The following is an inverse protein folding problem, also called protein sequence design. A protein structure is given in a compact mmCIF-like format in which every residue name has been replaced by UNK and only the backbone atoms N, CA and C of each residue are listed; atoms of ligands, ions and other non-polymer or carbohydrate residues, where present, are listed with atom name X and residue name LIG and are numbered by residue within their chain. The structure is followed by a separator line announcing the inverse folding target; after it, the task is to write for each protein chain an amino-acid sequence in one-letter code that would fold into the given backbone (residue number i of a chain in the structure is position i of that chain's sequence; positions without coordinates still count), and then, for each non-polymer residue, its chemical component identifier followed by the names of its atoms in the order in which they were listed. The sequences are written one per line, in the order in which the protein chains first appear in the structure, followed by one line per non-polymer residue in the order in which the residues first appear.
data_IF_502433620750
#
_entry.id   IF_502433620750
#
_cell.length_a   1.000
_cell.length_b   1.000
_cell.length_c   1.000
_cell.angle_alpha   90.00
_cell.angle_beta   90.00
_cell.angle_gamma   90.00
#
_symmetry.space_group_name_H-M   'P 1'
#
loop_
_entity.id
_entity.type
_entity.pdbx_description
1 polymer ?
#
# COMPACT_ATOMS: atom_id res chain seq x y z
N UNK A 1 -22.28 42.57 43.81
CA UNK A 1 -22.79 44.06 43.36
C UNK A 1 -21.87 44.22 41.56
N UNK A 2 -20.89 43.26 41.85
CA UNK A 2 -19.61 43.66 40.77
C UNK A 2 -20.14 42.76 39.19
N UNK A 3 -20.56 41.26 39.19
CA UNK A 3 -21.27 40.20 38.54
C UNK A 3 -22.05 40.87 37.71
N UNK A 4 -23.01 41.56 38.10
CA UNK A 4 -24.10 41.80 37.49
C UNK A 4 -23.67 42.87 36.12
N UNK A 5 -22.48 44.17 36.48
CA UNK A 5 -22.08 45.41 35.79
C UNK A 5 -20.85 44.35 34.45
N UNK A 6 -20.41 43.30 34.64
CA UNK A 6 -19.83 42.44 33.54
C UNK A 6 -20.49 42.15 32.69
N UNK A 7 -21.70 41.63 33.29
CA UNK A 7 -22.46 40.74 32.60
C UNK A 7 -23.47 41.83 31.89
N UNK A 8 -23.51 42.69 32.17
CA UNK A 8 -24.30 43.79 31.27
C UNK A 8 -23.42 44.12 29.63
N UNK A 9 -22.30 44.59 30.25
CA UNK A 9 -21.09 45.09 29.43
C UNK A 9 -20.63 44.09 28.32
N UNK A 10 -21.11 42.61 28.77
CA UNK A 10 -20.80 41.74 27.89
C UNK A 10 -22.10 41.42 26.94
N UNK A 11 -23.37 41.83 27.34
CA UNK A 11 -24.42 41.34 26.56
C UNK A 11 -24.82 42.87 25.67
N UNK A 12 -24.36 44.07 25.98
CA UNK A 12 -24.29 45.33 25.22
C UNK A 12 -23.05 45.19 24.29
N UNK A 13 -21.95 44.33 24.59
CA UNK A 13 -21.08 44.59 23.58
C UNK A 13 -21.25 43.11 22.44
N UNK A 14 -22.16 42.44 22.90
CA UNK A 14 -22.76 41.46 21.53
C UNK A 14 -23.79 42.01 20.59
N UNK A 15 -24.76 42.47 21.71
CA UNK A 15 -26.14 43.41 21.39
C UNK A 15 -26.55 44.54 21.91
N UNK A 16 -26.45 45.50 20.57
CA UNK A 16 -27.12 46.50 21.50
C UNK A 16 -28.25 47.35 20.77
N UNK A 17 -29.56 47.31 21.84
CA UNK A 17 -30.90 47.32 21.18
C UNK A 17 -31.06 48.59 21.05
N UNK A 18 -30.25 49.62 21.58
CA UNK A 18 -30.69 50.87 21.78
C UNK A 18 -30.40 51.69 19.74
N UNK A 19 -29.20 51.26 19.68
CA UNK A 19 -28.43 51.60 18.52
C UNK A 19 -28.47 50.25 17.22
N UNK A 20 -29.29 48.87 17.88
CA UNK A 20 -29.49 48.21 16.74
C UNK A 20 -27.99 47.85 16.14
N UNK A 21 -26.44 47.75 16.82
CA UNK A 21 -25.32 47.53 16.85
C UNK A 21 -25.27 46.02 16.82
N UNK A 22 -24.16 44.90 16.25
CA UNK A 22 -23.77 43.86 16.75
C UNK A 22 -22.29 43.67 16.57
N UNK A 23 -21.58 43.18 17.71
CA UNK A 23 -20.37 43.24 17.93
C UNK A 23 -19.69 44.76 17.71
N UNK A 24 -20.31 45.59 17.83
CA UNK A 24 -20.19 47.29 17.73
C UNK A 24 -19.89 47.80 16.71
N UNK A 25 -21.12 46.98 15.43
CA UNK A 25 -21.03 47.01 14.17
C UNK A 25 -22.54 47.46 13.67
N UNK A 26 -22.97 48.14 12.84
CA UNK A 26 -24.45 48.32 12.25
C UNK A 26 -24.36 47.00 11.75
N UNK A 27 -25.77 46.36 11.42
CA UNK A 27 -26.30 45.48 9.82
C UNK A 27 -25.71 45.98 8.54
N UNK A 28 -25.40 47.19 8.09
CA UNK A 28 -25.58 47.46 6.98
C UNK A 28 -23.94 47.56 7.06
N UNK A 29 -22.98 48.04 8.29
CA UNK A 29 -21.72 47.89 8.16
C UNK A 29 -21.05 46.41 7.80
N UNK A 30 -22.16 45.41 8.64
CA UNK A 30 -21.81 44.27 8.57
C UNK A 30 -21.82 43.12 7.12
N UNK A 31 -23.06 43.94 6.89
CA UNK A 31 -23.78 43.20 5.32
C UNK A 31 -22.58 44.00 4.07
N UNK A 32 -22.04 44.93 4.04
CA UNK A 32 -20.98 45.26 3.36
C UNK A 32 -19.41 44.70 3.74
N UNK A 33 -19.23 44.30 4.69
CA UNK A 33 -18.06 43.62 5.22
C UNK A 33 -17.96 42.26 4.44
N UNK A 34 -19.12 41.62 4.73
CA UNK A 34 -19.39 40.17 4.49
C UNK A 34 -19.85 40.29 2.77
N UNK A 35 -20.58 41.26 1.81
CA UNK A 35 -20.13 41.38 0.43
C UNK A 35 -18.95 41.38 0.38
N UNK A 36 -18.31 42.09 0.55
CA UNK A 36 -16.55 42.55 0.26
C UNK A 36 -15.76 41.05 0.44
N UNK A 37 -16.03 40.45 1.26
CA UNK A 37 -15.51 39.22 1.78
C UNK A 37 -15.68 38.31 0.82
N UNK A 38 -17.41 37.93 0.72
CA UNK A 38 -17.59 37.21 -0.75
C UNK A 38 -17.28 37.32 -2.06
N UNK A 39 -17.27 38.74 -2.68
CA UNK A 39 -16.61 38.68 -3.52
C UNK A 39 -14.83 38.75 -3.46
N UNK A 40 -14.44 38.87 -3.10
CA UNK A 40 -12.99 38.80 -2.62
C UNK A 40 -12.23 37.62 -2.53
N UNK A 41 -12.91 36.70 -1.51
CA UNK A 41 -13.01 34.79 -1.81
C UNK A 41 -13.42 34.18 -3.00
N UNK A 42 -14.12 34.97 -3.69
CA UNK A 42 -14.49 34.20 -4.69
C UNK A 42 -13.10 34.78 -5.93
N UNK A 43 -12.82 35.82 -5.71
CA UNK A 43 -11.44 36.12 -6.86
C UNK A 43 -10.36 35.40 -6.86
N UNK A 44 -10.32 35.64 -5.29
CA UNK A 44 -9.33 34.30 -4.07
C UNK A 44 -9.22 33.01 -5.40
N UNK A 45 -10.37 32.49 -4.82
CA UNK A 45 -10.76 31.16 -5.37
C UNK A 45 -10.91 30.86 -6.62
N UNK A 46 -10.73 31.78 -7.52
CA UNK A 46 -11.12 32.27 -9.28
C UNK A 46 -9.60 32.17 -9.52
N UNK A 47 -8.66 32.73 -8.96
CA UNK A 47 -7.09 32.74 -8.62
C UNK A 47 -6.28 31.48 -8.66
N UNK A 48 -6.65 30.72 -7.38
CA UNK A 48 -6.24 29.79 -7.21
C UNK A 48 -6.97 28.61 -7.94
N UNK A 49 -8.00 28.32 -8.17
CA UNK A 49 -8.45 27.19 -9.11
C UNK A 49 -7.77 27.23 -11.20
N UNK A 50 -7.76 29.14 -11.37
CA UNK A 50 -6.59 29.06 -13.05
C UNK A 50 -5.39 28.92 -12.56
N UNK A 51 -4.51 28.56 -11.63
CA UNK A 51 -3.38 28.34 -11.12
C UNK A 51 -3.16 26.90 -11.05
N UNK A 52 -4.44 26.19 -10.68
CA UNK A 52 -4.20 24.75 -10.61
C UNK A 52 -4.26 24.38 -11.81
N UNK A 53 -5.65 24.79 -12.41
CA UNK A 53 -5.65 23.94 -13.99
C UNK A 53 -4.59 24.16 -14.73
N UNK A 54 -3.84 26.21 -14.91
CA UNK A 54 -2.85 25.67 -15.65
C UNK A 54 -1.73 24.20 -15.44
N UNK A 55 -1.46 24.41 -14.23
CA UNK A 55 -0.84 23.52 -13.64
C UNK A 55 -0.96 21.85 -14.01
N UNK A 56 -2.36 22.01 -14.23
CA UNK A 56 -2.83 20.03 -14.07
C UNK A 56 -2.31 20.17 -15.63
N UNK A 57 -2.26 21.11 -16.50
CA UNK A 57 -1.86 20.97 -18.13
C UNK A 57 -0.43 20.68 -18.60
N UNK A 58 0.10 21.11 -17.55
CA UNK A 58 1.62 20.43 -18.00
C UNK A 58 2.10 19.09 -17.31
N UNK A 59 1.17 18.69 -16.90
CA UNK A 59 0.86 17.05 -15.84
C UNK A 59 0.69 15.72 -17.38
N UNK A 60 1.45 14.69 -17.53
CA UNK A 60 1.43 13.51 -18.09
C UNK A 60 0.08 12.60 -17.32
N UNK A 61 -0.98 12.13 -17.39
CA UNK A 61 -1.56 11.56 -16.85
C UNK A 61 -1.29 10.12 -16.54
N UNK A 62 -0.38 9.25 -17.11
CA UNK A 62 -0.46 8.46 -18.12
C UNK A 62 1.54 7.93 -16.99
N UNK A 63 2.40 8.81 -16.50
CA UNK A 63 3.54 8.94 -15.57
C UNK A 63 3.30 10.06 -14.91
N UNK A 64 4.35 10.18 -13.39
CA UNK A 64 4.63 11.33 -13.19
C UNK A 64 5.65 11.89 -13.82
N UNK A 65 5.61 13.45 -13.69
CA UNK A 65 7.02 14.09 -13.82
C UNK A 65 8.09 13.39 -13.33
N UNK A 66 7.70 13.14 -11.74
CA UNK A 66 9.06 12.93 -10.95
C UNK A 66 9.01 12.14 -10.26
N UNK A 67 10.24 11.03 -10.07
CA UNK A 67 10.19 9.47 -9.33
C UNK A 67 11.62 9.31 -8.53
N UNK A 68 12.37 10.79 -8.04
CA UNK A 68 13.40 10.48 -7.48
C UNK A 68 13.13 10.03 -5.88
N UNK A 69 11.69 10.46 -5.26
CA UNK A 69 11.40 9.52 -4.21
C UNK A 69 11.47 8.22 -4.17
N UNK A 70 11.01 7.25 -5.27
CA UNK A 70 10.37 6.05 -5.61
C UNK A 70 11.76 4.82 -5.61
N UNK A 71 13.13 5.81 -5.92
CA UNK A 71 14.05 4.58 -6.25
C UNK A 71 14.28 3.44 -5.48
N UNK A 72 14.21 3.15 -4.87
CA UNK A 72 13.90 1.99 -3.96
C UNK A 72 12.28 1.28 -4.08
N UNK A 73 11.56 0.72 -4.23
CA UNK A 73 10.52 -0.21 -4.00
C UNK A 73 10.62 -0.14 -2.55
N UNK A 74 9.43 0.15 -1.91
CA UNK A 74 8.61 -0.48 -0.90
C UNK A 74 8.42 -2.23 -0.97
N UNK A 75 8.54 -2.98 0.86
CA UNK A 75 8.04 -4.15 0.36
C UNK A 75 7.27 -4.27 1.15
N UNK A 76 5.60 -4.93 1.24
CA UNK A 76 4.88 -4.99 2.24
C UNK A 76 4.37 -6.78 2.04
N UNK A 77 3.78 -6.53 3.65
CA UNK A 77 3.45 -8.13 3.94
C UNK A 77 1.44 -8.53 3.99
N UNK A 78 1.26 -9.20 3.60
CA UNK A 78 -0.40 -10.04 4.07
C UNK A 78 -0.46 -11.28 4.78
N UNK A 79 -1.57 -11.60 5.73
CA UNK A 79 -2.32 -10.46 5.86
C UNK A 79 -1.78 -8.89 6.70
N UNK A 80 -2.62 -8.08 6.65
CA UNK A 80 -2.11 -7.10 7.76
C UNK A 80 -3.00 -7.13 8.99
N UNK A 81 -2.34 -7.57 9.88
CA UNK A 81 -3.12 -7.85 11.39
C UNK A 81 -3.45 -6.04 11.99
N UNK A 82 -2.45 -5.40 12.10
CA UNK A 82 -2.40 -4.49 12.44
C UNK A 82 -1.22 -3.42 11.77
N UNK A 83 -1.43 -1.72 12.39
CA UNK A 83 -0.44 -0.66 12.24
C UNK A 83 0.73 -1.22 12.62
N UNK A 84 0.70 -2.12 13.16
CA UNK A 84 2.12 -2.64 14.17
C UNK A 84 2.88 -3.69 13.20
N UNK A 85 2.61 -4.27 12.12
CA UNK A 85 3.31 -5.26 11.49
C UNK A 85 3.49 -6.55 12.62
N UNK A 86 2.42 -7.05 13.19
CA UNK A 86 2.51 -8.39 14.49
C UNK A 86 1.74 -8.95 13.84
N UNK A 87 1.70 -10.66 13.45
CA UNK A 87 0.68 -11.44 13.29
C UNK A 87 1.11 -12.06 14.69
N UNK A 88 0.13 -12.27 15.54
CA UNK A 88 0.11 -13.19 16.96
C UNK A 88 -1.37 -14.11 16.46
N UNK A 89 -1.51 -15.09 16.96
CA UNK A 89 -2.44 -16.49 17.25
C UNK A 89 -2.11 -17.17 17.83
N UNK A 90 -3.42 -17.72 18.28
CA UNK A 90 -3.40 -19.17 19.20
C UNK A 90 -3.74 -20.18 18.21
N UNK A 91 -3.43 -21.23 18.00
CA UNK A 91 -3.59 -22.17 17.08
C UNK A 91 -4.69 -22.48 18.08
N UNK A 92 -5.17 -23.07 19.22
CA UNK A 92 -6.54 -23.30 19.47
C UNK A 92 -7.42 -22.72 19.13
N UNK A 93 -7.51 -21.63 19.17
CA UNK A 93 -8.49 -20.36 19.06
C UNK A 93 -8.72 -20.14 17.63
N UNK A 94 -9.64 -20.71 16.78
CA UNK A 94 -10.06 -20.21 15.53
C UNK A 94 -10.13 -19.23 15.10
N UNK A 95 -11.06 -18.56 16.16
CA UNK A 95 -11.20 -17.13 15.91
C UNK A 95 -10.23 -16.17 15.70
N UNK A 96 -8.56 -16.46 16.34
CA UNK A 96 -7.62 -16.31 16.66
C UNK A 96 -6.80 -16.09 14.85
N UNK A 97 -6.68 -16.92 14.29
CA UNK A 97 -6.36 -17.03 13.20
C UNK A 97 -7.03 -16.95 12.13
N UNK A 98 -8.70 -16.79 12.19
CA UNK A 98 -9.65 -17.11 11.29
C UNK A 98 -9.66 -15.57 10.49
N UNK A 99 -9.41 -14.34 11.13
CA UNK A 99 -9.64 -13.13 10.47
C UNK A 99 -8.36 -12.92 9.37
N UNK A 100 -6.55 -13.30 10.10
CA UNK A 100 -6.15 -13.77 9.02
C UNK A 100 -5.78 -14.71 7.60
N UNK A 101 -6.77 -15.76 7.89
CA UNK A 101 -7.20 -16.52 6.65
C UNK A 101 -8.31 -15.83 5.72
N UNK A 102 -8.99 -15.03 6.09
CA UNK A 102 -9.88 -14.27 5.41
C UNK A 102 -9.45 -13.44 5.07
N UNK A 103 -8.50 -12.63 5.41
CA UNK A 103 -7.66 -11.42 5.15
C UNK A 103 -6.90 -11.91 3.94
N UNK A 104 -6.24 -13.19 3.80
CA UNK A 104 -5.91 -13.38 2.59
C UNK A 104 -7.01 -14.23 1.67
N UNK A 105 -7.66 -14.66 2.07
CA UNK A 105 -8.75 -15.11 0.89
C UNK A 105 -9.11 -13.47 -0.30
N UNK A 106 -9.98 -12.93 1.25
CA UNK A 106 -10.41 -11.20 0.14
C UNK A 106 -9.28 -10.94 -0.65
N UNK A 107 -7.84 -11.17 -0.17
CA UNK A 107 -6.91 -10.53 -0.39
C UNK A 107 -6.28 -10.87 -2.45
N UNK A 108 -6.59 -12.28 -2.30
CA UNK A 108 -6.47 -12.87 -3.18
C UNK A 108 -7.50 -13.43 -4.33
N UNK A 109 -8.99 -13.42 -3.95
CA UNK A 109 -9.97 -13.27 -4.95
C UNK A 109 -9.77 -12.89 -6.15
N UNK A 110 -8.87 -11.67 -6.43
CA UNK A 110 -8.70 -11.22 -7.96
C UNK A 110 -7.35 -11.93 -8.74
N UNK A 111 -6.81 -12.73 -8.24
CA UNK A 111 -5.79 -13.33 -8.41
C UNK A 111 -6.62 -15.10 -8.57
N UNK A 112 -7.16 -15.07 -8.90
CA UNK A 112 -7.80 -16.51 -9.27
C UNK A 112 -8.20 -16.50 -10.45
N UNK A 113 -7.84 -17.97 -10.64
CA UNK A 113 -7.08 -18.28 -11.91
C UNK A 113 -8.29 -17.31 -13.17
N UNK A 114 -9.45 -18.27 -12.82
CA UNK A 114 -10.62 -17.88 -13.84
C UNK A 114 -10.58 -16.38 -14.13
N UNK A 115 -10.51 -15.56 -13.30
CA UNK A 115 -10.58 -13.77 -13.21
C UNK A 115 -9.30 -13.88 -14.07
N UNK A 116 -8.11 -14.14 -13.48
CA UNK A 116 -7.12 -13.77 -14.81
C UNK A 116 -6.74 -14.00 -16.09
N UNK A 117 -7.14 -15.02 -16.64
CA UNK A 117 -7.68 -15.88 -17.99
C UNK A 117 -8.58 -14.73 -18.47
N UNK A 118 -9.31 -14.24 -17.66
CA UNK A 118 -10.61 -13.44 -18.11
C UNK A 118 -10.13 -11.56 -18.23
N UNK A 119 -9.38 -11.05 -17.46
CA UNK A 119 -8.56 -9.95 -17.73
C UNK A 119 -6.85 -9.46 -18.25
N UNK A 120 -6.60 -10.38 -18.25
CA UNK A 120 -5.02 -10.34 -18.59
C UNK A 120 -4.50 -11.43 -19.38
N UNK A 121 -3.49 -11.53 -20.11
CA UNK A 121 -3.19 -12.54 -21.36
C UNK A 121 -1.82 -12.71 -20.39
N UNK A 122 -1.45 -14.20 -21.30
CA UNK A 122 -0.32 -14.95 -21.04
C UNK A 122 0.94 -14.80 -21.25
N UNK A 123 1.83 -14.30 -20.79
CA UNK A 123 3.43 -13.69 -20.90
C UNK A 123 4.40 -14.32 -20.97
N UNK A 124 5.55 -14.43 -21.81
CA UNK A 124 6.43 -15.22 -21.63
C UNK A 124 6.99 -14.89 -20.64
N UNK A 125 7.44 -15.92 -20.05
CA UNK A 125 8.46 -15.90 -18.64
C UNK A 125 10.11 -15.44 -18.61
N UNK A 126 10.53 -15.03 -17.41
CA UNK A 126 12.00 -14.21 -17.71
C UNK A 126 12.37 -13.34 -18.53
N UNK A 127 11.54 -12.65 -19.49
CA UNK A 127 11.94 -11.41 -19.90
C UNK A 127 11.06 -10.78 -19.83
N UNK A 128 10.94 -9.28 -19.99
CA UNK A 128 10.36 -7.95 -19.58
C UNK A 128 9.16 -7.65 -20.57
N UNK A 129 8.39 -7.16 -20.10
CA UNK A 129 6.96 -6.87 -20.95
C UNK A 129 6.66 -5.69 -21.59
N UNK A 130 7.90 -5.85 -22.80
CA UNK A 130 7.68 -4.05 -22.96
C UNK A 130 7.01 -3.75 -23.91
N UNK A 131 6.49 -2.61 -23.78
CA UNK A 131 4.71 -2.44 -24.61
C UNK A 131 5.37 -0.92 -25.21
N UNK A 132 5.64 -0.84 -26.21
CA UNK A 132 6.43 0.54 -27.02
C UNK A 132 5.31 0.73 -27.83
N UNK A 133 5.03 2.19 -28.02
CA UNK A 133 3.98 3.30 -28.31
C UNK A 133 4.77 2.92 -30.07
N UNK A 134 4.04 3.36 -30.79
CA UNK A 134 4.35 3.51 -32.68
C UNK A 134 4.47 4.68 -32.64
N UNK A 135 5.72 5.30 -32.40
CA UNK A 135 5.47 6.40 -32.48
C UNK A 135 4.92 7.72 -31.45
N UNK A 136 3.85 8.20 -32.66
CA UNK A 136 3.17 8.90 -31.75
C UNK A 136 1.92 8.68 -31.33
N UNK A 137 1.57 7.13 -31.54
CA UNK A 137 0.19 6.33 -31.18
C UNK A 137 1.27 5.79 -30.00
N UNK A 138 -0.01 5.83 -29.09
CA UNK A 138 -0.01 5.27 -27.54
C UNK A 138 -0.32 4.10 -27.65
N UNK A 139 0.38 2.97 -27.20
CA UNK A 139 -0.25 1.94 -27.26
C UNK A 139 -0.98 1.22 -25.74
N UNK A 140 -2.58 2.10 -25.50
CA UNK A 140 -3.32 2.17 -24.45
C UNK A 140 -4.65 1.45 -25.13
N UNK A 141 -5.38 0.39 -24.45
CA UNK A 141 -5.11 -0.03 -22.85
C UNK A 141 -3.44 -1.06 -23.20
N UNK A 142 -2.48 -0.69 -22.15
CA UNK A 142 -1.40 -1.94 -22.15
C UNK A 142 -2.27 -3.00 -21.27
N UNK A 143 -1.50 -3.99 -22.14
CA UNK A 143 -1.75 -5.30 -21.73
C UNK A 143 -1.61 -5.86 -20.38
N UNK A 144 -1.77 -6.62 -19.08
CA UNK A 144 -0.86 -6.95 -18.47
C UNK A 144 -1.04 -8.48 -17.74
N UNK A 145 -0.06 -9.40 -17.86
CA UNK A 145 0.12 -10.26 -17.78
C UNK A 145 -0.39 -11.16 -16.31
N UNK A 146 -1.19 -12.18 -16.67
CA UNK A 146 -1.66 -13.12 -15.79
C UNK A 146 -0.83 -13.80 -14.40
N UNK A 147 -1.25 -13.40 -13.21
CA UNK A 147 -0.47 -14.23 -11.89
C UNK A 147 -1.83 -14.76 -11.48
N UNK A 148 -1.16 -16.41 -11.64
CA UNK A 148 -2.26 -17.34 -11.35
C UNK A 148 -2.11 -17.62 -9.77
N UNK A 149 -2.81 -17.73 -9.28
CA UNK A 149 -3.47 -17.91 -7.64
C UNK A 149 -2.21 -18.83 -7.44
N UNK A 150 -2.80 -20.33 -8.07
CA UNK A 150 -2.10 -21.68 -8.62
C UNK A 150 -0.25 -21.49 -7.98
N UNK A 151 0.24 -20.53 -8.81
CA UNK A 151 1.74 -20.23 -8.65
C UNK A 151 2.19 -20.61 -7.18
N UNK A 152 1.10 -20.08 -5.82
CA UNK A 152 1.46 -19.97 -4.81
C UNK A 152 1.01 -21.05 -4.15
N UNK A 153 0.76 -22.39 -4.82
CA UNK A 153 1.51 -23.72 -4.57
C UNK A 153 0.25 -24.21 -2.60
N UNK A 154 0.80 -24.60 -2.10
CA UNK A 154 0.50 -24.57 -0.42
C UNK A 154 -0.16 -23.65 0.12
N UNK A 155 0.15 -22.23 -0.53
CA UNK A 155 -0.69 -21.13 0.18
C UNK A 155 -1.20 -19.86 -0.71
N UNK A 156 -1.40 -21.55 -1.80
CA UNK A 156 -2.93 -20.76 -2.69
C UNK A 156 -4.08 -20.59 -2.01
N UNK A 157 -4.49 -21.51 -1.06
CA UNK A 157 -5.75 -21.38 -0.49
C UNK A 157 -6.70 -22.67 -1.13
N UNK A 158 -6.22 -23.24 -2.27
CA UNK A 158 -6.66 -24.57 -2.83
C UNK A 158 -6.72 -25.51 -1.78
N UNK A 159 -5.72 -25.64 -1.43
CA UNK A 159 -5.67 -26.92 -1.03
C UNK A 159 -5.81 -26.87 1.00
N UNK A 160 -5.38 -25.95 1.23
CA UNK A 160 -6.01 -25.27 2.67
C UNK A 160 -6.15 -24.16 2.83
N UNK A 161 -7.48 -24.08 3.02
CA UNK A 161 -8.39 -22.74 3.05
C UNK A 161 -7.80 -22.29 4.51
N UNK A 162 -7.15 -22.44 5.14
CA UNK A 162 -6.69 -21.31 6.36
C UNK A 162 -5.11 -21.35 5.99
N UNK A 163 -4.60 -21.47 5.42
CA UNK A 163 -3.45 -20.99 4.98
C UNK A 163 -1.91 -21.52 5.47
N UNK A 164 -2.33 -22.50 6.47
CA UNK A 164 -1.08 -23.16 7.20
C UNK A 164 -1.33 -22.81 8.60
N UNK A 165 -2.22 -22.01 9.17
CA UNK A 165 -2.95 -21.14 10.68
C UNK A 165 -2.86 -22.06 11.36
N UNK A 166 -4.13 -22.95 10.91
CA UNK A 166 -4.29 -23.82 12.19
C UNK A 166 -3.52 -24.81 12.24
N UNK A 167 -2.26 -25.51 11.69
CA UNK A 167 -1.02 -26.12 11.95
C UNK A 167 0.41 -25.51 12.41
N UNK A 168 -0.39 -24.10 12.50
CA UNK A 168 0.96 -23.41 13.28
C UNK A 168 2.09 -23.48 12.23
N UNK A 169 1.95 -23.73 11.27
CA UNK A 169 2.73 -23.07 9.80
C UNK A 169 2.02 -22.41 8.91
N UNK A 170 2.23 -21.02 8.94
CA UNK A 170 1.70 -19.86 8.56
C UNK A 170 2.15 -19.68 7.14
N UNK A 171 1.27 -19.21 5.90
CA UNK A 171 1.75 -18.31 4.81
C UNK A 171 1.31 -17.04 5.41
N UNK A 172 2.71 -16.46 4.85
CA UNK A 172 2.63 -14.75 4.50
C UNK A 172 3.33 -14.85 3.49
N UNK A 173 2.04 -13.47 3.03
CA UNK A 173 2.42 -13.13 1.49
C UNK A 173 2.83 -12.24 1.28
N UNK A 174 4.07 -11.78 0.24
CA UNK A 174 5.45 -10.49 0.31
C UNK A 174 4.73 -10.29 -1.10
N UNK A 175 4.73 -8.65 -0.80
CA UNK A 175 4.24 -8.02 -2.16
C UNK A 175 5.77 -6.60 -2.74
N UNK A 176 5.51 -6.42 -3.67
CA UNK A 176 6.34 -5.20 -3.73
C UNK A 176 5.85 -4.23 -4.48
N UNK A 177 6.08 -3.03 -3.82
CA UNK A 177 5.28 -1.36 -4.66
C UNK A 177 5.38 -1.65 -5.63
N UNK A 178 4.14 -1.14 -6.21
CA UNK A 178 4.15 -0.84 -8.02
C UNK A 178 5.12 0.49 -8.29
N UNK A 179 6.10 0.46 -9.12
CA UNK A 179 6.84 1.87 -9.62
C UNK A 179 6.53 1.80 -11.13
N UNK A 180 6.03 2.71 -11.66
CA UNK A 180 6.31 3.20 -13.23
C UNK A 180 7.54 3.14 -14.02
N UNK A 181 7.68 1.85 -14.61
CA UNK A 181 8.84 2.27 -15.28
C UNK A 181 9.61 1.23 -14.72
N UNK A 182 9.97 0.44 -13.75
CA UNK A 182 10.75 0.08 -12.64
C UNK A 182 11.31 -1.43 -13.86
N UNK A 183 12.55 -1.84 -13.53
CA UNK A 183 13.21 -2.61 -14.09
C UNK A 183 14.34 -3.17 -13.17
N UNK A 184 13.97 -4.37 -12.37
CA UNK A 184 14.23 -4.38 -10.92
C UNK A 184 16.05 -5.59 -11.67
N UNK A 185 15.56 -6.05 -12.38
CA UNK A 185 16.96 -6.93 -12.91
C UNK A 185 17.71 -6.43 -13.71
N UNK A 186 18.85 -7.12 -13.93
CA UNK A 186 19.83 -6.93 -15.00
C UNK A 186 20.49 -8.29 -15.43
N UNK A 187 20.78 -8.25 -16.79
CA UNK A 187 20.66 -9.39 -17.86
C UNK A 187 19.97 -10.66 -17.47
N UNK A 188 18.57 -10.46 -17.31
CA UNK A 188 17.76 -11.67 -17.17
C UNK A 188 17.51 -12.08 -15.78
N UNK A 189 18.49 -11.55 -14.86
CA UNK A 189 18.01 -12.31 -13.79
C UNK A 189 17.12 -11.40 -12.74
N UNK A 190 15.79 -12.04 -12.58
CA UNK A 190 14.89 -12.11 -11.51
C UNK A 190 15.38 -11.50 -10.08
N UNK A 191 14.55 -10.17 -9.59
CA UNK A 191 14.68 -10.10 -8.36
C UNK A 191 13.95 -11.17 -7.70
N UNK A 192 14.69 -11.69 -6.25
CA UNK A 192 13.74 -12.51 -5.33
C UNK A 192 14.20 -12.13 -3.92
N UNK A 193 13.21 -12.72 -3.09
CA UNK A 193 12.75 -12.38 -1.26
C UNK A 193 13.85 -13.29 -0.88
N UNK A 194 14.58 -12.57 0.30
CA UNK A 194 15.05 -13.52 1.55
C UNK A 194 14.59 -13.22 2.86
N UNK A 195 14.29 -14.44 3.63
CA UNK A 195 13.66 -13.77 4.58
C UNK A 195 14.63 -14.39 5.69
N UNK A 196 14.67 -13.82 7.04
CA UNK A 196 15.73 -14.52 8.25
C UNK A 196 15.35 -13.66 9.13
N UNK A 197 15.61 -14.30 10.48
CA UNK A 197 15.17 -13.63 11.65
C UNK A 197 16.50 -12.43 11.85
N UNK A 198 16.06 -11.29 12.98
CA UNK A 198 17.05 -10.17 13.05
C UNK A 198 17.69 -10.94 14.15
N UNK A 199 19.36 -10.83 13.80
CA UNK A 199 20.11 -11.43 14.82
C UNK A 199 20.01 -11.67 16.25
N UNK A 200 18.84 -11.82 16.61
CA UNK A 200 19.13 -12.53 18.41
C UNK A 200 18.22 -13.47 18.23
N UNK A 201 17.01 -13.16 17.03
CA UNK A 201 16.05 -14.77 16.72
C UNK A 201 16.41 -15.42 15.73
N UNK A 202 17.74 -15.60 15.36
CA UNK A 202 18.52 -16.62 14.18
C UNK A 202 17.80 -18.00 14.51
N UNK A 203 18.09 -18.06 15.81
CA UNK A 203 17.84 -19.57 15.69
C UNK A 203 16.30 -20.04 15.87
N UNK A 204 15.58 -19.21 15.90
CA UNK A 204 13.89 -19.06 16.43
C UNK A 204 13.64 -19.64 14.79
N UNK A 205 13.48 -18.63 14.20
CA UNK A 205 12.90 -18.92 12.76
C UNK A 205 12.59 -20.22 11.89
N UNK A 206 13.62 -21.60 12.08
CA UNK A 206 13.52 -22.40 11.83
C UNK A 206 13.91 -22.53 9.64
N UNK A 207 13.49 -23.63 9.38
CA UNK A 207 13.41 -24.04 7.86
C UNK A 207 11.76 -23.01 6.88
N UNK A 208 12.08 -22.47 6.27
CA UNK A 208 11.30 -22.04 5.10
C UNK A 208 10.85 -22.08 3.89
N UNK A 209 9.69 -22.10 3.64
CA UNK A 209 9.49 -22.32 2.26
C UNK A 209 9.19 -21.16 1.03
N UNK A 210 9.42 -21.23 0.27
CA UNK A 210 9.36 -19.97 -0.99
C UNK A 210 7.99 -20.78 -2.16
N UNK A 211 7.29 -20.05 -2.48
CA UNK A 211 6.23 -20.06 -3.51
C UNK A 211 6.07 -18.56 -4.00
N UNK A 212 6.63 -18.70 -5.66
CA UNK A 212 7.13 -19.67 -6.02
C UNK A 212 8.30 -19.96 -5.93
N UNK A 213 9.04 -21.15 -6.68
CA UNK A 213 10.26 -21.45 -5.77
C UNK A 213 11.54 -20.28 -5.98
N UNK A 214 12.22 -20.16 -5.07
CA UNK A 214 13.45 -19.18 -4.69
C UNK A 214 12.82 -17.96 -4.71
N UNK A 215 11.33 -17.43 -4.42
CA UNK A 215 10.60 -16.71 -3.74
C UNK A 215 11.11 -15.26 -5.04
N UNK A 216 11.19 -15.47 -6.03
CA UNK A 216 11.51 -14.95 -7.25
C UNK A 216 9.99 -14.19 -7.96
N UNK A 217 10.24 -13.14 -8.49
CA UNK A 217 9.43 -12.04 -9.11
C UNK A 217 10.04 -12.44 -10.35
N UNK A 218 8.92 -13.02 -11.36
CA UNK A 218 9.49 -13.02 -12.97
C UNK A 218 9.54 -11.71 -13.37
N UNK A 219 10.38 -11.59 -14.49
CA UNK A 219 10.92 -10.38 -15.08
C UNK A 219 9.27 -9.88 -15.63
N UNK A 220 8.63 -11.22 -16.25
CA UNK A 220 7.57 -10.64 -17.00
C UNK A 220 6.58 -9.60 -16.79
N UNK A 221 6.25 -9.73 -15.32
CA UNK A 221 5.68 -8.39 -14.52
C UNK A 221 5.61 -7.41 -14.62
N UNK A 222 7.14 -7.09 -15.34
CA UNK A 222 7.80 -5.38 -15.03
C UNK A 222 8.16 -5.05 -16.84
N UNK A 223 7.96 -4.01 -17.29
CA UNK A 223 7.64 -2.59 -16.10
C UNK A 223 6.18 -2.38 -15.81
N UNK A 224 5.64 -1.64 -15.00
CA UNK A 224 4.41 -0.87 -14.80
C UNK A 224 4.20 -0.05 -15.44
N UNK A 225 2.95 0.07 -15.80
CA UNK A 225 2.74 1.44 -16.89
C UNK A 225 1.89 2.44 -16.08
N UNK A 226 1.43 2.29 -14.88
CA UNK A 226 0.55 2.87 -14.19
C UNK A 226 -0.91 2.47 -14.62
N UNK A 227 -1.77 2.88 -13.37
CA UNK A 227 -2.91 2.73 -13.24
C UNK A 227 -4.18 2.91 -14.50
N UNK A 228 -4.00 3.74 -14.84
CA UNK A 228 -4.50 4.82 -16.32
C UNK A 228 -3.96 3.63 -17.36
N UNK A 229 -3.00 3.44 -17.71
CA UNK A 229 -2.28 2.74 -18.98
C UNK A 229 -2.55 1.05 -18.57
N UNK A 230 -2.37 0.56 -17.60
CA UNK A 230 -2.53 -1.00 -17.24
C UNK A 230 -3.81 -0.96 -15.78
N UNK A 231 -4.75 -1.52 -16.37
CA UNK A 231 -6.10 -1.10 -15.56
C UNK A 231 -6.43 -2.66 -15.08
N UNK A 232 -5.82 -3.58 -15.36
CA UNK A 232 -5.86 -4.94 -14.61
C UNK A 232 -4.48 -5.77 -14.38
N UNK A 233 -3.58 -5.14 -14.00
CA UNK A 233 -2.35 -5.17 -13.85
C UNK A 233 -2.30 -5.92 -12.00
N UNK A 234 -2.08 -7.18 -12.30
CA UNK A 234 -1.78 -8.22 -10.94
C UNK A 234 -0.42 -7.99 -11.02
N UNK A 235 -0.08 -7.74 -9.80
CA UNK A 235 1.33 -7.73 -9.43
C UNK A 235 1.79 -9.06 -8.79
N UNK A 236 2.90 -8.78 -9.22
CA UNK A 236 3.59 -10.76 -8.68
C UNK A 236 3.86 -10.95 -7.02
N UNK A 237 3.29 -11.86 -6.65
CA UNK A 237 3.37 -12.11 -5.35
C UNK A 237 4.33 -13.36 -4.97
N UNK A 238 4.82 -13.26 -3.79
CA UNK A 238 5.64 -14.28 -3.11
C UNK A 238 5.35 -14.78 -2.07
N UNK A 239 4.58 -16.18 -1.53
CA UNK A 239 4.12 -16.58 -0.41
C UNK A 239 5.83 -17.24 0.58
N UNK A 240 5.83 -17.38 1.92
CA UNK A 240 6.70 -17.34 2.45
C UNK A 240 5.80 -17.96 3.72
N UNK A 241 6.30 -19.52 3.74
CA UNK A 241 5.74 -20.77 4.60
C UNK A 241 6.45 -21.10 5.52
N UNK A 242 5.97 -20.69 7.14
CA UNK A 242 6.89 -21.22 8.28
C UNK A 242 6.95 -22.57 8.43
N UNK A 243 8.08 -23.35 8.21
CA UNK A 243 7.69 -24.65 8.69
C UNK A 243 8.26 -25.25 10.02
N UNK A 244 8.92 -24.34 10.81
CA UNK A 244 9.76 -25.05 11.62
C UNK A 244 9.65 -23.84 13.02
N UNK A 245 9.01 -22.69 13.17
CA UNK A 245 9.25 -21.21 13.67
C UNK A 245 8.44 -22.21 15.26
N UNK A 246 9.63 -21.19 16.23
CA UNK A 246 9.79 -21.47 17.92
C UNK A 246 8.55 -21.00 18.46
N UNK A 247 7.42 -21.77 18.71
CA UNK A 247 6.62 -21.55 19.32
C UNK A 247 6.28 -20.62 20.80
N UNK A 248 5.21 -20.69 20.97
CA UNK A 248 4.81 -19.30 22.29
C UNK A 248 5.81 -17.92 22.35
N UNK A 249 6.76 -17.84 21.67
CA UNK A 249 7.97 -16.73 21.65
C UNK A 249 7.77 -15.88 20.52
N UNK A 250 8.18 -14.35 20.98
CA UNK A 250 8.12 -12.91 19.84
C UNK A 250 9.14 -13.48 18.95
N UNK A 251 8.82 -13.79 17.66
CA UNK A 251 10.38 -13.91 16.45
C UNK A 251 10.14 -12.50 15.44
N UNK A 252 11.10 -11.80 15.61
CA UNK A 252 11.63 -11.01 14.44
C UNK A 252 11.92 -11.20 13.35
N UNK A 253 11.18 -11.09 11.97
CA UNK A 253 11.56 -11.29 10.73
C UNK A 253 12.22 -10.10 10.21
N UNK A 254 13.11 -10.38 9.55
CA UNK A 254 13.22 -9.32 8.32
C UNK A 254 13.17 -9.92 6.48
N UNK A 255 12.61 -9.56 5.49
CA UNK A 255 12.56 -9.87 4.73
C UNK A 255 13.22 -9.11 3.52
N UNK A 256 13.89 -9.31 3.09
CA UNK A 256 14.62 -8.29 2.18
C UNK A 256 14.49 -8.82 0.57
N UNK A 257 14.25 -8.02 -0.51
CA UNK A 257 14.53 -7.91 -2.14
C UNK A 257 15.79 -8.09 -2.47
N UNK A 258 16.37 -8.86 -2.99
CA UNK A 258 17.35 -8.89 -3.98
C UNK A 258 17.61 -8.75 -5.33
N UNK A 259 18.39 -7.73 -5.60
CA UNK A 259 18.25 -7.01 -7.02
C UNK A 259 19.37 -6.44 -7.16
N UNK A 260 19.74 -6.63 -8.92
CA UNK A 260 20.98 -5.48 -9.12
C UNK A 260 20.27 -4.22 -9.35
N UNK A 261 19.50 -3.65 -10.27
CA UNK A 261 19.13 -2.32 -10.14
C UNK A 261 17.89 -1.88 -8.88
N UNK A 262 17.92 -2.45 -7.95
CA UNK A 262 17.25 -1.80 -6.88
C UNK A 262 18.23 -1.88 -5.72
N UNK A 263 18.44 -0.22 -5.54
CA UNK A 263 19.50 0.26 -4.44
C UNK A 263 19.26 0.06 -3.28
N UNK A 264 19.78 -0.75 -2.09
CA UNK A 264 20.26 -0.92 -1.01
C UNK A 264 19.34 0.18 -0.07
N UNK A 265 18.09 -0.06 0.18
CA UNK A 265 17.38 0.87 1.31
C UNK A 265 18.06 1.76 2.31
N UNK A 266 17.59 2.63 3.04
CA UNK A 266 18.56 3.26 4.02
C UNK A 266 17.72 2.82 5.42
N UNK A 267 19.01 2.94 6.47
CA UNK A 267 17.97 2.64 7.35
C UNK A 267 17.08 3.78 8.15
N UNK A 268 17.19 5.10 7.36
CA UNK A 268 16.14 5.30 7.48
C UNK A 268 14.50 4.97 7.08
N UNK A 269 14.38 4.42 6.11
CA UNK A 269 13.41 3.66 5.98
C UNK A 269 13.45 2.26 5.82
N UNK A 270 12.53 1.45 6.71
CA UNK A 270 12.65 0.23 6.99
C UNK A 270 11.91 -0.24 6.00
N UNK A 271 11.15 0.35 5.12
CA UNK A 271 10.40 -0.47 4.00
C UNK A 271 11.07 -0.22 3.04
N UNK A 272 12.06 0.64 2.76
CA UNK A 272 12.39 0.65 1.19
C UNK A 272 13.50 -0.74 1.05
N UNK A 273 12.93 -1.66 0.06
CA UNK A 273 13.65 -2.97 -0.21
C UNK A 273 13.64 -4.47 1.30
N UNK A 274 12.95 -3.99 2.09
CA UNK A 274 12.74 -5.08 2.70
C UNK A 274 11.48 -4.39 3.80
N UNK A 275 11.64 -5.57 4.49
CA UNK A 275 9.77 -5.43 5.52
C UNK A 275 10.08 -6.13 6.60
N UNK A 276 10.01 -5.48 7.90
CA UNK A 276 10.55 -6.02 9.20
C UNK A 276 8.57 -6.26 9.62
N UNK A 277 8.60 -7.42 9.96
CA UNK A 277 7.52 -7.75 11.08
C UNK A 277 7.72 -8.96 12.15
N UNK A 278 6.65 -8.70 13.17
CA UNK A 278 7.00 -10.13 14.24
C UNK A 278 5.98 -11.01 13.89
N UNK A 279 5.96 -12.34 14.31
CA UNK A 279 5.53 -13.52 14.26
C UNK A 279 5.58 -14.13 15.76
N UNK A 280 3.92 -14.23 16.43
CA UNK A 280 4.03 -15.13 17.39
C UNK A 280 3.00 -16.13 17.72
N UNK A 281 3.09 -17.62 17.78
CA UNK A 281 2.44 -18.60 17.61
C UNK A 281 2.18 -19.51 19.02
N UNK A 282 1.13 -19.44 19.13
CA UNK A 282 0.91 -19.72 20.81
C UNK A 282 0.22 -21.45 20.72
N UNK A 283 1.12 -22.32 21.12
CA UNK A 283 0.39 -23.68 20.60
C UNK A 283 -0.28 -24.16 22.57
N UNK A 284 -0.04 -23.02 23.27
CA UNK A 284 -0.50 -23.43 24.92
C UNK A 284 -1.16 -22.57 25.21
N UNK A 285 -2.48 -22.53 25.71
CA UNK A 285 -3.36 -21.40 26.54
C UNK A 285 -2.79 -20.92 27.43
#
# INVERSE_FOLDING_TARGET
MAKDGEKSEWREFIWNPRTREFLGRTASSWGLIFLFYVVFYIFLAGLFALTMYVMLQTLDEDKPTWQDRLATPGMVIRPKADETFEIVYTVQKTESWDMYAQALDNFLEPYNDTMQLQKNDECTPDQYFLQEDSGDVRNNPKRSCQFNRSVLEDCSGFNDRYYGYQEGKPCIIIKLNRVIGLLPGNNGQAPYVTCGAKREDSDKIGELVYFPPNGTFNLMYYPYYGKKAQVNYSQPLVAVKFLNITANEDVNIECKINANNIPIGSDRDKFAGRVSFKLRININN
#
